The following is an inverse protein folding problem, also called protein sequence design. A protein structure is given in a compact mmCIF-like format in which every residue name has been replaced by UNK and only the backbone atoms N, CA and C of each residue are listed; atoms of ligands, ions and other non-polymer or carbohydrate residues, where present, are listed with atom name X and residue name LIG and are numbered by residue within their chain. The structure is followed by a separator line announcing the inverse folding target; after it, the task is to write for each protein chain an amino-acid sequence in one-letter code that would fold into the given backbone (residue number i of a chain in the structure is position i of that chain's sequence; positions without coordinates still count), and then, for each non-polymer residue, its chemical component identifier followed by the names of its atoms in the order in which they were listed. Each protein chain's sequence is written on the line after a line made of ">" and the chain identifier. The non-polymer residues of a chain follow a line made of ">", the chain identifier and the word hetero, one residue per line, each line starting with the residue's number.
data_IF_840417073284
#
_entry.id   IF_840417073284
#
_cell.length_a   1.000
_cell.length_b   1.000
_cell.length_c   1.000
_cell.angle_alpha   90.00
_cell.angle_beta   90.00
_cell.angle_gamma   90.00
#
_symmetry.space_group_name_H-M   'P 1'
#
loop_
_entity.id
_entity.type
_entity.pdbx_description
1 polymer ?
#
# COMPACT_ATOMS: atom_id res chain seq x y z
N UNK A 1 -27.50 2.49 -8.08
CA UNK A 1 -26.60 2.00 -7.05
C UNK A 1 -25.50 2.67 -6.36
N UNK A 2 -25.41 3.96 -5.80
CA UNK A 2 -24.18 4.14 -5.21
C UNK A 2 -23.55 3.15 -4.42
N UNK A 3 -22.45 2.39 -4.74
CA UNK A 3 -21.68 1.56 -3.55
C UNK A 3 -21.18 2.29 -2.65
N UNK A 4 -20.88 1.83 -1.24
CA UNK A 4 -20.00 2.39 -0.13
C UNK A 4 -18.60 2.21 -0.17
N UNK A 5 -18.24 3.27 -0.90
CA UNK A 5 -16.89 3.08 -1.19
C UNK A 5 -15.99 3.01 0.28
N UNK A 6 -16.80 3.14 1.38
CA UNK A 6 -15.99 3.02 2.50
C UNK A 6 -16.36 1.14 2.82
N UNK A 7 -17.12 0.80 2.25
CA UNK A 7 -17.16 -0.84 2.86
C UNK A 7 -16.34 -1.92 1.57
N UNK A 8 -16.10 -1.29 0.68
CA UNK A 8 -15.27 -1.91 -0.46
C UNK A 8 -14.03 -1.57 -0.03
N UNK A 9 -13.63 -0.21 0.54
CA UNK A 9 -12.40 -0.13 0.69
C UNK A 9 -11.86 -0.80 2.00
N UNK A 10 -12.53 -0.92 3.15
CA UNK A 10 -12.66 -1.50 4.29
C UNK A 10 -12.41 -3.22 3.84
N UNK A 11 -12.90 -3.98 2.59
CA UNK A 11 -13.11 -4.84 2.17
C UNK A 11 -11.47 -5.44 1.93
N UNK A 12 -10.79 -4.61 0.92
CA UNK A 12 -9.76 -4.83 0.41
C UNK A 12 -8.48 -4.89 1.06
N UNK A 13 -8.73 -3.43 1.84
CA UNK A 13 -7.77 -3.39 3.50
C UNK A 13 -7.62 -4.56 4.04
N UNK A 14 -8.57 -5.45 4.26
CA UNK A 14 -8.64 -6.54 4.97
C UNK A 14 -7.84 -7.34 4.22
N UNK A 15 -7.51 -7.77 2.76
CA UNK A 15 -7.06 -8.57 1.77
C UNK A 15 -5.25 -7.97 2.10
N UNK A 16 -5.07 -6.98 2.30
CA UNK A 16 -3.89 -6.49 2.61
C UNK A 16 -3.24 -6.74 3.55
N UNK A 17 -4.04 -6.45 4.81
CA UNK A 17 -3.54 -7.29 5.99
C UNK A 17 -3.43 -8.60 6.12
N UNK A 18 -3.97 -9.52 5.41
CA UNK A 18 -3.59 -10.95 4.83
C UNK A 18 -2.67 -11.12 4.22
N UNK A 19 -2.47 -10.03 3.17
CA UNK A 19 -0.90 -10.54 3.01
C UNK A 19 0.38 -9.65 3.39
N UNK A 20 0.10 -9.01 4.45
CA UNK A 20 0.85 -8.41 5.63
C UNK A 20 1.25 -9.38 6.88
N UNK A 21 0.45 -10.57 6.87
CA UNK A 21 0.84 -11.66 7.82
C UNK A 21 1.68 -12.52 7.28
N UNK A 22 1.41 -12.30 6.13
CA UNK A 22 2.84 -13.75 5.64
C UNK A 22 4.43 -13.31 5.97
N UNK A 23 4.70 -12.05 6.27
CA UNK A 23 5.83 -11.32 7.06
C UNK A 23 6.09 -11.76 8.53
N UNK A 24 5.56 -12.12 8.87
CA UNK A 24 5.22 -12.23 10.25
C UNK A 24 6.57 -13.43 10.54
N UNK A 25 6.99 -12.33 12.00
CA UNK A 25 8.05 -13.24 12.10
C UNK A 25 9.54 -13.47 10.93
N UNK A 26 9.48 -12.39 10.22
CA UNK A 26 10.51 -12.78 9.04
C UNK A 26 11.20 -11.14 8.39
N UNK A 27 10.38 -10.20 8.68
CA UNK A 27 10.82 -8.71 8.18
C UNK A 27 11.21 -7.47 9.59
N UNK A 28 11.54 -8.43 10.94
CA UNK A 28 12.27 -7.44 11.58
C UNK A 28 14.07 -7.03 11.23
N UNK A 29 14.41 -5.58 11.08
CA UNK A 29 13.39 -4.87 12.24
C UNK A 29 12.64 -4.14 11.46
N UNK A 30 12.16 -4.22 10.25
CA UNK A 30 10.78 -3.79 9.52
C UNK A 30 10.04 -4.06 9.77
N UNK A 31 8.78 -3.37 9.56
CA UNK A 31 7.22 -3.36 9.63
C UNK A 31 6.80 -4.77 8.76
N UNK A 32 5.76 -5.47 9.34
CA UNK A 32 5.30 -6.37 8.30
C UNK A 32 4.12 -5.45 7.48
N UNK A 33 3.84 -5.63 6.11
CA UNK A 33 3.63 -4.64 5.28
C UNK A 33 3.38 -5.50 3.91
N UNK A 34 1.59 -5.34 3.96
CA UNK A 34 1.02 -5.70 2.92
C UNK A 34 0.54 -4.66 1.86
N UNK A 35 -0.10 -4.74 0.58
CA UNK A 35 -0.39 -3.94 -0.46
C UNK A 35 -0.90 -5.22 -2.15
N UNK A 36 -2.47 -4.05 -2.34
CA UNK A 36 -3.18 -5.18 -3.12
C UNK A 36 -3.52 -4.09 -4.00
N UNK A 37 -3.56 -4.19 -5.14
CA UNK A 37 -4.15 -3.43 -6.64
C UNK A 37 -5.08 -3.80 -6.65
N UNK A 38 -6.10 -2.81 -6.92
CA UNK A 38 -7.46 -3.54 -7.20
C UNK A 38 -8.28 -2.61 -8.46
N UNK A 39 -9.00 -3.43 -9.27
CA UNK A 39 -9.18 -2.60 -10.72
C UNK A 39 -10.41 -3.39 -11.23
N UNK A 40 -11.55 -2.37 -11.56
CA UNK A 40 -12.89 -3.18 -11.75
C UNK A 40 -13.62 -4.29 -10.72
N UNK A 41 -13.46 -4.06 -9.25
CA UNK A 41 -13.68 -4.66 -8.55
C UNK A 41 -12.87 -6.36 -8.34
N UNK A 42 -11.69 -6.13 -8.80
CA UNK A 42 -11.11 -7.54 -8.93
C UNK A 42 -9.29 -7.42 -8.62
N UNK A 43 -8.74 -7.87 -7.53
CA UNK A 43 -7.77 -7.74 -7.26
C UNK A 43 -6.83 -8.03 -8.25
N UNK A 44 -5.95 -7.69 -8.48
CA UNK A 44 -4.72 -8.02 -10.05
C UNK A 44 -3.62 -8.08 -9.97
N UNK A 45 -3.42 -7.15 -8.50
CA UNK A 45 -2.23 -7.60 -7.82
C UNK A 45 -1.95 -7.34 -6.08
N UNK A 46 -1.15 -8.31 -5.85
CA UNK A 46 -0.74 -8.83 -4.30
C UNK A 46 0.75 -8.32 -4.18
N UNK A 47 1.42 -8.24 -2.75
CA UNK A 47 2.23 -8.45 -2.13
C UNK A 47 2.56 -8.07 -1.26
N UNK A 48 3.29 -8.71 0.01
CA UNK A 48 4.26 -8.59 0.86
C UNK A 48 5.70 -8.26 1.23
N UNK A 49 5.70 -7.58 2.06
CA UNK A 49 7.23 -7.17 2.06
C UNK A 49 7.93 -8.70 3.07
N UNK A 50 8.58 -9.26 2.32
CA UNK A 50 8.85 -10.83 2.78
C UNK A 50 10.03 -11.01 4.13
N UNK A 51 10.85 -9.90 3.83
CA UNK A 51 12.05 -9.90 4.78
C UNK A 51 12.96 -8.71 4.27
N UNK A 52 13.82 -7.72 5.72
CA UNK A 52 14.67 -6.86 5.13
C UNK A 52 15.62 -6.93 4.14
N UNK A 53 15.74 -5.47 3.49
CA UNK A 53 16.56 -5.78 2.70
C UNK A 53 15.89 -6.50 0.75
N UNK A 54 14.77 -7.28 0.57
CA UNK A 54 13.92 -7.27 -0.22
C UNK A 54 12.96 -6.34 -0.64
N UNK A 55 12.43 -5.66 -1.47
CA UNK A 55 11.41 -4.91 -2.44
C UNK A 55 10.38 -4.83 -1.41
N UNK A 56 9.67 -4.01 -1.29
CA UNK A 56 8.56 -4.08 -0.62
C UNK A 56 7.13 -4.05 -0.97
N UNK A 57 6.26 -4.50 -0.43
CA UNK A 57 4.81 -4.64 -0.54
C UNK A 57 4.17 -4.35 -1.97
N UNK A 58 4.54 -2.72 -2.02
CA UNK A 58 3.78 -2.07 -3.07
C UNK A 58 4.75 -2.60 -4.55
N UNK A 59 5.75 -2.90 -4.26
CA UNK A 59 6.60 -3.49 -5.35
C UNK A 59 6.04 -4.64 -6.13
N UNK A 60 5.97 -5.50 -5.15
CA UNK A 60 5.68 -6.77 -5.43
C UNK A 60 3.87 -6.79 -6.03
N UNK A 61 3.51 -6.46 -5.26
CA UNK A 61 1.71 -5.71 -6.20
C UNK A 61 1.66 -5.29 -7.40
N UNK A 62 2.33 -4.25 -7.85
CA UNK A 62 3.09 -3.92 -9.07
C UNK A 62 3.11 -4.61 -10.17
N UNK A 63 4.17 -5.60 -9.48
CA UNK A 63 4.83 -6.28 -10.53
C UNK A 63 4.04 -7.86 -10.34
N UNK A 64 3.08 -7.60 -10.15
CA UNK A 64 2.01 -8.72 -10.10
C UNK A 64 0.74 -7.79 -11.15
N UNK A 65 0.21 -6.77 -10.50
CA UNK A 65 -0.76 -6.34 -11.55
C UNK A 65 -0.60 -5.63 -13.36
N UNK A 66 1.62 -5.52 -13.65
CA UNK A 66 1.71 -5.56 -14.70
C UNK A 66 0.87 -4.05 -15.07
N UNK A 67 0.60 -4.39 -16.18
CA UNK A 67 -0.10 -3.27 -16.97
C UNK A 67 -1.46 -2.84 -16.35
N UNK A 68 -2.10 -3.82 -15.93
CA UNK A 68 -3.62 -3.21 -14.84
C UNK A 68 -3.47 -2.89 -13.73
N UNK A 69 -2.09 -1.95 -13.33
CA UNK A 69 -1.91 -1.35 -12.23
C UNK A 69 -2.17 0.41 -12.88
N UNK A 70 -2.11 0.47 -13.36
CA UNK A 70 -2.42 1.85 -14.42
C UNK A 70 -4.24 1.70 -14.16
N UNK A 71 -4.83 3.37 -13.46
CA UNK A 71 -6.01 3.61 -12.73
C UNK A 71 -6.18 2.58 -12.01
N UNK A 72 -5.83 2.01 -11.29
CA UNK A 72 -6.61 1.02 -10.08
C UNK A 72 -6.02 1.70 -8.68
N UNK A 73 -6.99 0.95 -7.70
CA UNK A 73 -6.71 1.42 -6.27
C UNK A 73 -5.61 0.32 -5.60
N UNK A 74 -4.55 1.06 -4.95
CA UNK A 74 -3.61 0.40 -4.14
C UNK A 74 -4.16 0.72 -3.04
N UNK A 75 -4.55 -1.04 -2.46
CA UNK A 75 -4.72 -0.39 -0.39
C UNK A 75 -3.38 -1.34 -0.03
N UNK A 76 -2.78 -0.04 1.00
CA UNK A 76 -1.12 -0.46 1.27
C UNK A 76 -1.48 -0.34 2.95
N UNK A 77 -1.11 -1.38 4.04
CA UNK A 77 -1.21 -1.40 5.31
C UNK A 77 -0.08 -0.15 6.14
N UNK A 78 0.39 0.34 5.40
CA UNK A 78 1.32 1.57 6.18
C UNK A 78 1.56 2.18 4.56
N UNK A 79 1.86 3.60 5.49
CA UNK A 79 2.08 4.55 4.23
C UNK A 79 3.64 4.33 3.78
N UNK A 80 3.56 4.58 2.32
CA UNK A 80 4.72 3.97 1.39
C UNK A 80 5.39 5.13 1.44
N UNK A 81 6.69 4.57 1.67
CA UNK A 81 8.13 4.68 2.08
C UNK A 81 8.37 6.14 0.54
N UNK A 82 8.92 7.13 1.61
CA UNK A 82 9.19 8.44 0.21
C UNK A 82 10.86 8.82 0.45
N UNK A 83 11.29 7.90 0.91
CA UNK A 83 13.08 8.01 0.92
C UNK A 83 14.02 7.51 0.03
N UNK A 84 14.78 7.48 -0.22
CA UNK A 84 15.66 6.76 -0.85
C UNK A 84 16.85 5.88 -0.32
N UNK A 85 16.82 4.48 -0.10
CA UNK A 85 17.27 3.87 0.32
C UNK A 85 17.88 2.87 -0.61
N UNK A 86 17.78 1.62 -0.15
CA UNK A 86 18.78 0.33 -0.96
C UNK A 86 17.94 0.30 -2.56
N UNK A 87 16.33 0.82 -2.41
CA UNK A 87 15.77 0.67 -3.30
C UNK A 87 14.75 2.21 -3.53
N UNK A 88 14.52 2.34 -4.94
CA UNK A 88 14.00 3.14 -5.39
C UNK A 88 12.30 3.86 -4.45
N UNK A 89 11.90 4.90 -3.96
CA UNK A 89 10.25 5.22 -3.17
C UNK A 89 9.29 4.68 -3.95
N UNK A 90 8.91 4.19 -2.73
CA UNK A 90 7.14 3.15 -3.29
C UNK A 90 6.50 4.23 -3.43
N UNK A 91 6.20 5.36 -3.15
CA UNK A 91 5.81 6.15 -3.26
C UNK A 91 5.51 6.64 -4.89
N UNK A 92 7.15 7.06 -5.50
CA UNK A 92 7.04 7.23 -6.86
C UNK A 92 7.16 5.80 -7.92
N UNK A 93 6.87 4.70 -7.33
CA UNK A 93 6.53 3.56 -7.95
C UNK A 93 5.20 3.42 -8.69
N UNK A 94 4.44 4.06 -7.37
CA UNK A 94 2.82 3.68 -7.63
C UNK A 94 2.89 4.94 -8.15
N UNK A 95 3.54 5.93 -8.86
CA UNK A 95 3.21 6.96 -9.39
C UNK A 95 3.50 7.23 -10.76
N UNK A 96 4.85 6.16 -10.99
CA UNK A 96 5.06 5.82 -12.36
C UNK A 96 4.12 4.66 -12.86
N UNK A 97 3.74 3.88 -12.08
CA UNK A 97 2.64 2.62 -12.85
C UNK A 97 1.25 3.51 -13.20
N UNK A 98 1.12 4.77 -12.84
CA UNK A 98 -0.14 5.36 -12.96
C UNK A 98 -1.07 4.88 -12.18
N UNK A 99 -0.79 4.50 -11.00
CA UNK A 99 -1.92 4.10 -9.82
C UNK A 99 -3.01 5.12 -10.15
N UNK A 100 -4.19 4.77 -10.11
CA UNK A 100 -5.65 6.11 -9.85
C UNK A 100 -5.81 6.97 -8.41
N UNK A 101 -5.72 5.86 -7.61
CA UNK A 101 -6.22 6.08 -6.06
C UNK A 101 -4.90 5.26 -5.33
N UNK A 102 -5.07 5.95 -4.28
CA UNK A 102 -3.93 5.23 -2.73
C UNK A 102 -5.17 5.15 -1.59
N UNK A 103 -4.98 4.22 -0.99
CA UNK A 103 -5.79 4.09 0.23
C UNK A 103 -4.88 3.41 1.30
N UNK A 104 -4.47 4.30 2.50
CA UNK A 104 -3.60 4.10 3.57
C UNK A 104 -4.17 3.51 5.10
N UNK A 105 -3.53 2.20 5.20
CA UNK A 105 -4.41 1.91 6.73
C UNK A 105 -3.74 2.64 7.85
N UNK A 106 -2.40 2.86 8.07
CA UNK A 106 -1.63 3.60 8.90
C UNK A 106 -0.73 4.71 8.24
N UNK A 107 -0.24 5.89 9.01
CA UNK A 107 0.68 6.81 8.56
C UNK A 107 1.99 5.74 9.54
N UNK A 108 3.08 5.76 8.78
CA UNK A 108 4.43 6.03 9.36
C UNK A 108 4.48 6.63 10.69
N UNK A 109 4.72 5.50 11.54
CA UNK A 109 5.26 6.41 13.08
C UNK A 109 6.44 7.08 13.18
N UNK A 110 7.09 6.53 11.72
CA UNK A 110 8.91 7.26 11.67
C UNK A 110 8.70 8.59 11.71
N UNK A 111 9.19 9.31 12.48
CA UNK A 111 9.11 11.04 12.03
C UNK A 111 10.12 11.42 10.94
N UNK A 112 10.57 10.47 10.58
CA UNK A 112 11.50 11.00 9.26
C UNK A 112 11.09 10.81 8.15
N UNK A 113 9.56 10.26 8.18
CA UNK A 113 8.55 10.16 6.61
C UNK A 113 7.77 11.02 6.95
N UNK A 114 7.05 11.48 7.75
CA UNK A 114 6.25 12.58 8.57
C UNK A 114 5.55 12.56 7.29
N UNK A 115 4.72 12.05 6.78
CA UNK A 115 3.26 12.07 5.52
C UNK A 115 4.28 12.44 4.36
N UNK A 116 5.16 12.17 4.24
CA UNK A 116 5.89 12.89 3.00
C UNK A 116 5.62 11.86 1.84
N UNK A 117 5.57 10.92 1.99
CA UNK A 117 4.96 9.74 1.10
C UNK A 117 3.37 10.10 0.38
N UNK A 118 2.41 10.53 1.13
CA UNK A 118 1.14 10.63 0.75
C UNK A 118 1.24 12.03 -0.22
N UNK A 119 2.06 12.93 0.56
CA UNK A 119 2.46 14.13 -0.45
C UNK A 119 3.07 14.17 -1.64
N UNK A 120 3.90 12.81 -1.89
CA UNK A 120 3.96 12.60 -3.20
C UNK A 120 2.90 12.06 -4.17
N UNK A 121 2.36 11.38 -3.93
CA UNK A 121 1.36 10.96 -4.33
C UNK A 121 0.33 11.98 -4.90
N UNK A 122 -0.13 12.83 -3.66
CA UNK A 122 -0.89 14.21 -3.86
C UNK A 122 -0.67 14.86 -5.13
N UNK A 123 0.73 14.85 -4.79
CA UNK A 123 1.45 15.93 -5.84
C UNK A 123 1.52 16.08 -6.99
N UNK A 124 1.30 14.13 -7.79
CA UNK A 124 1.47 13.64 -9.15
C UNK A 124 0.03 13.31 -9.68
N UNK A 125 -0.89 13.59 -8.79
CA UNK A 125 -2.18 13.77 -8.99
C UNK A 125 -2.77 11.90 -8.75
N UNK A 126 -2.55 11.24 -8.49
CA UNK A 126 -3.11 10.14 -7.25
C UNK A 126 -3.51 11.03 -5.94
N UNK A 127 -5.06 10.35 -6.21
CA UNK A 127 -5.91 10.37 -5.34
C UNK A 127 -5.47 9.42 -3.77
N UNK A 128 -4.84 10.51 -2.58
CA UNK A 128 -4.26 9.38 -1.36
C UNK A 128 -5.80 9.76 -0.17
N UNK A 129 -6.26 8.95 0.55
CA UNK A 129 -6.92 8.74 1.75
C UNK A 129 -6.51 8.09 2.60
N UNK A 130 -6.55 8.91 3.97
CA UNK A 130 -5.46 8.04 4.72
C UNK A 130 -7.19 7.66 5.77
N UNK A 131 -7.26 6.06 5.88
CA UNK A 131 -8.08 6.32 6.33
C UNK A 131 -7.94 5.67 8.09
N UNK A 132 -8.81 6.79 8.74
CA UNK A 132 -8.72 7.09 10.04
C UNK A 132 -9.95 6.09 11.27
N UNK A 133 -10.77 4.95 10.23
CA UNK A 133 -11.48 4.27 11.01
C UNK A 133 -11.39 2.98 10.35
N UNK A 134 -10.08 2.64 10.40
CA UNK A 134 -9.25 1.10 10.21
C UNK A 134 -9.02 0.66 11.50
N UNK A 135 -9.75 0.10 12.50
CA UNK A 135 -9.28 -0.84 13.74
C UNK A 135 -8.25 -1.67 12.83
N UNK A 136 -6.98 -0.95 13.62
CA UNK A 136 -5.90 -2.23 13.19
C UNK A 136 -5.86 -3.36 14.27
N UNK A 137 -6.59 -4.42 14.32
CA UNK A 137 -6.78 -5.94 15.06
C UNK A 137 -4.84 -6.06 14.78
N UNK A 138 -3.99 -5.39 15.93
CA UNK A 138 -2.74 -6.36 16.09
C UNK A 138 -2.55 -7.62 16.13
N UNK A 139 -2.41 -8.23 14.75
CA UNK A 139 -2.21 -9.48 14.12
C UNK A 139 -0.49 -10.33 15.50
N UNK A 140 -1.03 -9.98 16.64
CA UNK A 140 -0.12 -10.78 17.63
C UNK A 140 0.54 -12.15 17.06
#
# INVERSE_FOLDING_TARGET
>A
MVRDEGEEDRKYMRVALDEARKGLGKTHPNPCVGCVLVKGGRVVGKGYHPRAGMPHAEVYALYMAGKEAAGATAYVTLEPCNHYGRTPPCSLALVNAKVGRVVVGMADPNPLVNNSGVETLLRNGVTGEKNERIHLTAVH
#
